data_IF_290100736696
#
_entry.id   IF_290100736696
#
_cell.length_a   1.000
_cell.length_b   1.000
_cell.length_c   1.000
_cell.angle_alpha   90.00
_cell.angle_beta   90.00
_cell.angle_gamma   90.00
#
_symmetry.space_group_name_H-M   'P 1'
#
loop_
_entity.id
_entity.type
_entity.pdbx_description
1 polymer ?
#
# COMPACT_ATOMS: atom_id res chain seq x y z
N UNK A 1 9.68 -15.48 -20.89
CA UNK A 1 8.98 -14.80 -19.98
C UNK A 1 8.42 -15.29 -19.02
N UNK A 2 9.16 -14.69 -17.72
CA UNK A 2 8.34 -15.54 -16.58
C UNK A 2 6.94 -15.51 -16.26
N UNK A 3 6.10 -16.04 -16.06
CA UNK A 3 4.73 -15.82 -15.88
C UNK A 3 4.69 -14.48 -14.36
N UNK A 4 4.46 -13.35 -14.58
CA UNK A 4 3.72 -12.71 -13.31
C UNK A 4 3.11 -13.36 -12.59
N UNK A 5 3.60 -12.55 -11.20
CA UNK A 5 3.35 -13.63 -9.96
C UNK A 5 1.90 -13.56 -9.79
N UNK A 6 1.30 -14.63 -9.40
CA UNK A 6 -0.43 -14.94 -9.25
C UNK A 6 -0.98 -13.69 -8.18
N UNK A 7 -1.61 -12.57 -8.16
CA UNK A 7 -2.32 -12.10 -7.09
C UNK A 7 -2.26 -12.83 -5.71
N UNK A 8 -2.04 -12.38 -4.43
CA UNK A 8 -2.03 -12.78 -3.29
C UNK A 8 -3.28 -12.79 -2.49
N UNK A 9 -4.36 -13.45 -2.03
CA UNK A 9 -5.20 -13.08 -1.58
C UNK A 9 -4.95 -12.86 0.47
N UNK A 10 -5.09 -11.80 1.08
CA UNK A 10 -5.07 -11.34 2.15
C UNK A 10 -6.37 -11.33 2.56
N UNK A 11 -6.59 -12.08 4.28
CA UNK A 11 -6.93 -12.01 5.42
C UNK A 11 -6.09 -11.60 6.44
N UNK A 12 -7.06 -10.60 6.88
CA UNK A 12 -6.50 -10.73 8.67
C UNK A 12 -7.65 -10.60 9.25
N UNK A 13 -7.82 -11.57 10.39
CA UNK A 13 -8.55 -11.78 11.74
C UNK A 13 -8.70 -11.31 13.05
N UNK A 14 -9.09 -10.62 13.58
CA UNK A 14 -9.18 -10.00 14.81
C UNK A 14 -7.88 -9.55 14.96
N UNK A 15 -6.93 -8.59 14.11
CA UNK A 15 -5.62 -8.14 14.53
C UNK A 15 -5.40 -7.34 15.72
N UNK A 16 -5.34 -7.20 16.91
CA UNK A 16 -5.07 -6.72 17.88
C UNK A 16 -3.38 -6.29 18.20
N UNK A 17 -2.87 -4.92 18.14
CA UNK A 17 -1.66 -4.82 18.66
C UNK A 17 -1.43 -3.54 19.95
N UNK A 18 -0.63 -3.68 20.60
CA UNK A 18 -0.69 -2.61 21.61
C UNK A 18 1.02 -2.45 22.18
N UNK A 19 0.99 -1.07 22.80
CA UNK A 19 2.55 -1.20 22.69
C UNK A 19 2.14 0.00 24.26
N UNK A 20 3.24 -0.18 25.14
CA UNK A 20 3.49 0.63 26.39
C UNK A 20 2.31 0.84 27.08
N UNK A 21 1.56 -0.04 26.71
CA UNK A 21 0.31 -0.41 27.77
C UNK A 21 -1.04 0.39 27.27
N UNK A 22 -1.08 0.66 25.51
CA UNK A 22 -2.40 1.50 24.91
C UNK A 22 -2.46 0.76 23.83
N UNK A 23 -3.55 0.22 23.80
CA UNK A 23 -3.82 -0.31 22.28
C UNK A 23 -4.07 0.13 21.29
N UNK A 24 -3.44 -0.02 19.96
CA UNK A 24 -3.16 0.89 18.74
C UNK A 24 -4.24 -0.06 18.00
N UNK A 25 -4.46 -1.00 17.99
CA UNK A 25 -5.49 -2.17 16.62
C UNK A 25 -6.73 -2.91 18.16
N UNK A 26 -7.73 -2.99 17.70
CA UNK A 26 -8.51 -3.93 18.21
C UNK A 26 -9.39 -4.83 17.89
N UNK A 27 -9.00 -5.94 17.94
CA UNK A 27 -9.79 -6.86 17.07
C UNK A 27 -10.31 -6.24 15.68
N UNK A 28 -9.12 -5.94 14.24
CA UNK A 28 -9.46 -5.41 13.17
C UNK A 28 -9.42 -6.59 12.58
N UNK A 29 -10.69 -6.84 11.66
CA UNK A 29 -11.10 -7.75 10.49
C UNK A 29 -10.85 -7.07 8.85
N UNK A 30 -10.25 -7.77 8.16
CA UNK A 30 -10.01 -6.59 7.09
C UNK A 30 -9.57 -8.08 5.97
N UNK A 31 -10.05 -7.88 4.64
CA UNK A 31 -9.89 -9.00 3.68
C UNK A 31 -9.66 -8.34 2.23
N UNK A 32 -8.61 -8.52 1.72
CA UNK A 32 -8.62 -8.35 0.35
C UNK A 32 -8.39 -9.57 -0.72
N UNK A 33 -9.36 -9.98 -2.16
CA UNK A 33 -9.63 -10.96 -2.36
C UNK A 33 -8.28 -10.81 -4.16
N UNK A 34 -8.10 -11.55 -4.33
CA UNK A 34 -6.58 -11.72 -5.53
C UNK A 34 -7.05 -10.49 -6.46
N UNK A 35 -6.25 -10.09 -6.74
CA UNK A 35 -6.21 -8.87 -7.72
C UNK A 35 -7.00 -7.38 -7.21
N UNK A 36 -7.82 -7.55 -5.98
CA UNK A 36 -8.08 -6.47 -5.55
C UNK A 36 -7.63 -5.70 -5.35
N UNK A 37 -7.96 -4.07 -5.28
CA UNK A 37 -7.44 -2.55 -4.72
C UNK A 37 -8.34 -2.64 -3.38
N UNK A 38 -7.84 -2.48 -2.41
CA UNK A 38 -8.39 -2.29 -0.77
C UNK A 38 -7.99 -0.82 -0.49
N UNK A 39 -8.39 0.15 0.36
CA UNK A 39 -8.20 1.26 0.85
C UNK A 39 -8.56 1.16 2.06
N UNK A 40 -7.01 1.53 2.33
CA UNK A 40 -7.75 1.80 4.41
C UNK A 40 -7.48 2.91 4.47
N UNK A 41 -8.55 3.53 5.22
CA UNK A 41 -9.20 5.07 5.22
C UNK A 41 -9.44 5.78 7.09
N UNK A 42 -8.95 6.85 7.26
CA UNK A 42 -9.60 7.25 8.82
C UNK A 42 -8.47 8.27 9.22
N UNK A 43 -9.13 8.78 10.31
CA UNK A 43 -8.16 9.77 10.68
C UNK A 43 -6.79 9.80 10.95
N UNK A 44 -5.72 10.48 11.79
CA UNK A 44 -4.39 10.43 11.82
C UNK A 44 -4.34 9.74 13.29
N UNK A 45 -3.49 8.82 13.00
CA UNK A 45 -3.40 7.89 14.83
C UNK A 45 -4.75 7.05 14.85
N UNK A 46 -5.45 6.73 14.05
CA UNK A 46 -6.38 5.60 13.59
C UNK A 46 -5.90 3.77 13.98
N UNK A 47 -4.76 3.90 13.30
CA UNK A 47 -3.92 2.37 13.64
C UNK A 47 -3.70 2.40 12.35
N UNK A 48 -3.77 2.76 11.36
CA UNK A 48 -3.62 2.60 9.77
C UNK A 48 -2.36 1.82 9.08
N UNK A 49 -1.31 2.68 9.09
CA UNK A 49 0.11 2.09 9.60
C UNK A 49 0.63 0.95 10.11
N UNK A 50 -0.18 1.26 11.71
CA UNK A 50 0.23 0.22 12.58
C UNK A 50 -0.71 -1.44 12.06
N UNK A 51 -1.03 -1.33 11.57
CA UNK A 51 -1.96 -2.28 11.15
C UNK A 51 -1.65 -3.06 9.44
N UNK A 52 -1.09 -1.65 8.29
CA UNK A 52 0.13 -2.79 7.46
C UNK A 52 1.23 -2.90 7.53
N UNK A 53 1.83 -2.15 8.78
CA UNK A 53 3.06 -3.03 9.53
C UNK A 53 2.83 -4.25 9.58
N UNK A 54 1.84 -4.65 10.39
CA UNK A 54 1.00 -6.09 11.26
C UNK A 54 0.82 -7.18 9.86
N UNK A 55 0.32 -6.44 8.35
CA UNK A 55 0.40 -6.87 7.14
C UNK A 55 1.72 -7.80 6.45
N UNK A 56 2.55 -6.42 6.67
CA UNK A 56 4.03 -7.03 5.86
C UNK A 56 4.70 -7.60 7.22
N UNK A 57 4.59 -7.55 8.64
CA UNK A 57 5.58 -8.54 9.24
C UNK A 57 6.15 -7.93 9.67
N UNK A 58 6.35 -6.16 9.96
CA UNK A 58 7.27 -5.55 10.65
C UNK A 58 7.07 -6.01 12.04
N UNK A 59 5.47 -5.37 12.16
CA UNK A 59 4.90 -5.96 13.76
C UNK A 59 3.90 -6.94 13.72
N UNK A 60 4.70 -7.66 15.19
CA UNK A 60 4.02 -8.81 15.37
C UNK A 60 2.49 -8.64 16.16
N UNK A 61 1.44 -8.84 15.76
CA UNK A 61 -0.38 -8.60 16.34
C UNK A 61 0.06 -9.31 17.75
N UNK A 62 -0.39 -8.66 19.03
CA UNK A 62 -0.66 -9.27 20.42
C UNK A 62 -1.99 -10.45 19.93
N UNK A 63 -2.98 -10.29 19.12
CA UNK A 63 -3.96 -11.11 18.92
C UNK A 63 -4.10 -11.14 17.60
N UNK A 64 -5.29 -12.18 17.28
CA UNK A 64 -5.67 -12.43 16.03
C UNK A 64 -4.27 -13.13 14.44
N UNK A 65 -4.62 -13.34 13.46
CA UNK A 65 -3.58 -13.93 12.37
C UNK A 65 -3.95 -12.98 11.38
N UNK A 66 -3.22 -13.29 10.49
CA UNK A 66 -2.82 -12.73 8.98
C UNK A 66 -2.54 -13.97 8.11
N UNK A 67 -3.43 -13.96 7.15
CA UNK A 67 -3.01 -15.00 6.12
C UNK A 67 -3.11 -14.55 4.51
N UNK A 68 -1.93 -15.26 4.61
CA UNK A 68 -1.49 -15.16 2.69
C UNK A 68 -2.23 -16.06 1.69
N UNK A 69 -3.15 -16.28 1.16
CA UNK A 69 -3.27 -17.80 0.45
C UNK A 69 -3.62 -18.99 1.54
N UNK A 70 -4.14 -18.47 2.15
CA UNK A 70 -5.04 -19.12 3.53
C UNK A 70 -3.77 -19.65 4.25
N UNK A 71 -2.78 -19.33 4.08
CA UNK A 71 -1.38 -19.33 4.89
C UNK A 71 -1.35 -18.41 5.79
N UNK A 72 -0.94 -19.27 7.21
CA UNK A 72 -0.58 -18.38 8.27
C UNK A 72 0.92 -17.54 7.91
N UNK A 73 0.63 -16.28 7.85
CA UNK A 73 2.03 -15.35 7.73
C UNK A 73 3.07 -15.37 9.03
N UNK A 74 2.61 -16.22 9.82
CA UNK A 74 3.61 -16.07 11.28
C UNK A 74 4.42 -17.33 11.13
N UNK A 75 3.75 -18.22 10.48
CA UNK A 75 4.56 -19.77 10.12
C UNK A 75 5.85 -19.47 9.12
N UNK A 76 5.46 -18.91 7.81
CA UNK A 76 6.29 -18.11 6.41
C UNK A 76 7.68 -17.59 7.11
N UNK A 77 8.49 -18.11 6.99
CA UNK A 77 9.64 -17.68 7.12
C UNK A 77 9.93 -16.01 6.58
N UNK A 78 10.96 -15.41 6.93
CA UNK A 78 10.86 -13.40 6.82
C UNK A 78 11.41 -13.68 5.22
N UNK A 79 11.85 -14.19 4.13
CA UNK A 79 12.10 -14.23 2.79
C UNK A 79 10.82 -14.84 2.38
N UNK A 80 9.82 -15.51 2.80
CA UNK A 80 8.90 -16.75 2.06
C UNK A 80 7.33 -15.16 2.19
N UNK A 81 7.37 -14.93 2.92
CA UNK A 81 6.61 -13.73 3.72
C UNK A 81 6.86 -12.30 2.80
N UNK A 82 8.37 -12.28 2.55
CA UNK A 82 8.82 -10.56 1.97
C UNK A 82 8.54 -11.37 0.54
N UNK A 83 8.49 -12.58 -0.45
CA UNK A 83 8.29 -12.69 -1.39
C UNK A 83 7.05 -12.79 -1.75
N UNK A 84 6.02 -13.02 -0.84
CA UNK A 84 4.30 -12.70 -1.22
C UNK A 84 4.14 -11.36 -1.32
N UNK A 85 4.49 -10.67 -0.44
CA UNK A 85 4.15 -9.10 0.03
C UNK A 85 5.24 -7.99 0.26
N UNK A 86 4.96 -7.15 -0.48
CA UNK A 86 6.33 -6.29 -0.81
C UNK A 86 5.17 -4.94 -0.29
N UNK A 87 6.24 -3.83 0.32
CA UNK A 87 5.94 -2.91 0.60
C UNK A 87 6.90 -1.19 0.38
N UNK A 88 5.60 -0.91 -0.18
CA UNK A 88 6.04 1.14 -0.16
C UNK A 88 5.69 1.85 0.63
N UNK A 89 6.59 1.57 1.90
CA UNK A 89 6.86 2.61 2.82
C UNK A 89 6.35 4.44 2.70
N UNK A 90 6.11 5.13 3.76
CA UNK A 90 5.91 6.13 3.34
C UNK A 90 6.83 7.18 3.53
N UNK A 91 7.84 6.58 4.54
CA UNK A 91 9.24 7.20 4.13
C UNK A 91 10.39 5.88 3.76
N UNK A 92 11.60 6.83 2.92
CA UNK A 92 12.46 5.70 2.91
C UNK A 92 13.60 6.25 3.06
N UNK A 93 14.25 6.07 4.53
CA UNK A 93 15.33 7.02 4.73
C UNK A 93 16.53 5.12 4.32
N UNK A 94 18.04 6.05 4.23
CA UNK A 94 19.13 5.31 4.23
C UNK A 94 19.84 5.51 2.70
N UNK A 95 18.61 5.87 1.66
CA UNK A 95 18.87 5.76 0.03
C UNK A 95 19.71 7.11 -0.22
N UNK A 96 20.98 7.81 0.73
CA UNK A 96 21.67 8.56 0.05
C UNK A 96 23.11 8.07 -0.35
N UNK A 97 23.50 8.49 -2.14
CA UNK A 97 24.53 8.07 -2.73
C UNK A 97 24.36 7.25 -3.51
N UNK A 98 23.08 6.17 -3.47
CA UNK A 98 22.65 5.45 -4.37
C UNK A 98 21.32 5.59 -5.73
N UNK A 99 21.92 4.92 -6.41
CA UNK A 99 21.69 5.17 -8.03
C UNK A 99 19.98 4.49 -8.03
N UNK A 100 19.38 4.66 -8.64
CA UNK A 100 17.68 4.22 -8.85
C UNK A 100 17.31 3.14 -8.95
N UNK A 101 18.42 2.50 -9.88
CA UNK A 101 19.35 1.09 -10.28
C UNK A 101 19.13 0.35 -8.85
N UNK A 102 20.26 0.74 -8.35
CA UNK A 102 20.12 0.03 -6.72
C UNK A 102 19.64 0.21 -5.85
N UNK A 103 18.67 1.26 -6.00
CA UNK A 103 17.26 1.30 -4.97
C UNK A 103 16.51 0.50 -5.65
N UNK A 104 16.26 -0.49 -6.48
CA UNK A 104 15.21 -1.19 -7.18
C UNK A 104 16.20 -2.50 -7.00
N UNK A 105 17.34 -2.39 -6.77
CA UNK A 105 18.19 -3.73 -7.20
C UNK A 105 17.65 -4.45 -5.72
N UNK A 106 17.65 -3.81 -4.43
CA UNK A 106 17.31 -3.91 -3.43
C UNK A 106 16.12 -4.72 -2.95
N UNK A 107 15.49 -4.35 -3.79
CA UNK A 107 13.71 -5.42 -3.74
C UNK A 107 14.36 -6.67 -4.18
N UNK A 108 15.63 -7.27 -4.76
CA UNK A 108 15.89 -8.66 -4.89
C UNK A 108 16.26 -9.84 -3.45
N UNK A 109 16.68 -9.02 -2.82
CA UNK A 109 17.20 -9.20 -1.21
C UNK A 109 16.25 -10.53 -0.96
N UNK A 110 14.96 -10.59 -0.82
CA UNK A 110 14.05 -11.92 -0.65
C UNK A 110 14.40 -13.26 -1.32
N UNK A 111 14.82 -13.19 -2.51
CA UNK A 111 15.54 -14.40 -3.59
C UNK A 111 16.89 -14.58 -3.45
N UNK A 112 17.66 -13.66 -2.68
CA UNK A 112 18.94 -14.11 -3.13
C UNK A 112 19.47 -14.77 -1.43
N UNK A 113 20.53 -15.47 -1.29
CA UNK A 113 21.61 -15.62 -0.57
C UNK A 113 22.13 -14.58 0.24
N UNK A 114 22.75 -14.63 1.16
CA UNK A 114 23.64 -13.13 1.55
C UNK A 114 24.59 -12.91 1.22
N UNK A 115 25.04 -13.46 0.41
CA UNK A 115 26.74 -13.62 -0.37
C UNK A 115 26.67 -13.75 -2.09
N UNK A 116 25.17 -13.77 -2.10
CA UNK A 116 24.73 -14.20 -3.59
C UNK A 116 24.84 -12.22 -4.73
N UNK A 117 25.66 -12.68 -5.15
CA UNK A 117 25.12 -11.29 -6.49
C UNK A 117 24.78 -11.13 -7.18
N UNK A 118 24.38 -9.96 -8.02
CA UNK A 118 23.27 -9.66 -9.34
C UNK A 118 23.42 -10.70 -10.28
N UNK A 119 22.97 -11.77 -10.99
CA UNK A 119 23.41 -12.25 -12.19
C UNK A 119 22.25 -11.94 -12.75
N UNK A 120 22.53 -12.16 -14.03
CA UNK A 120 21.59 -11.73 -15.48
C UNK A 120 19.80 -11.97 -15.08
N UNK A 121 19.81 -12.73 -14.61
CA UNK A 121 18.19 -12.87 -14.41
C UNK A 121 17.76 -11.62 -13.56
N UNK A 122 17.79 -11.56 -12.48
CA UNK A 122 18.35 -10.26 -11.67
C UNK A 122 18.28 -8.78 -12.27
N UNK A 123 19.22 -8.48 -13.10
CA UNK A 123 19.61 -7.02 -13.84
C UNK A 123 18.27 -7.52 -15.19
N UNK A 124 18.04 -7.90 -15.87
CA UNK A 124 16.55 -8.48 -16.56
C UNK A 124 15.27 -7.72 -15.82
N UNK A 125 14.88 -8.65 -14.88
CA UNK A 125 13.96 -8.18 -13.81
C UNK A 125 14.18 -6.69 -13.39
N UNK A 126 15.20 -6.19 -13.43
CA UNK A 126 15.25 -4.94 -12.40
C UNK A 126 15.15 -3.83 -13.52
N UNK A 127 15.67 -4.05 -15.07
CA UNK A 127 15.30 -3.40 -15.85
C UNK A 127 13.82 -3.46 -16.10
N UNK A 128 13.16 -4.84 -16.28
CA UNK A 128 11.46 -4.40 -16.45
C UNK A 128 10.50 -3.92 -15.59
N UNK A 129 11.15 -3.95 -14.63
CA UNK A 129 10.32 -3.14 -13.18
C UNK A 129 10.62 -1.69 -13.69
N UNK A 130 11.76 -1.28 -13.54
CA UNK A 130 12.07 0.33 -14.36
C UNK A 130 11.41 0.88 -15.33
N UNK A 131 11.06 -0.20 -16.27
CA UNK A 131 10.32 0.32 -17.30
C UNK A 131 9.01 0.17 -17.05
N UNK A 132 8.64 -0.70 -16.14
CA UNK A 132 6.93 -0.83 -16.16
C UNK A 132 6.32 0.67 -15.21
N UNK A 133 7.34 1.08 -14.07
CA UNK A 133 6.62 2.33 -13.76
C UNK A 133 7.29 3.54 -14.40
N UNK A 134 8.02 3.69 -15.59
CA UNK A 134 8.23 4.65 -16.27
C UNK A 134 9.57 5.49 -16.01
N UNK A 135 10.47 4.53 -15.01
CA UNK A 135 11.73 5.07 -14.80
C UNK A 135 12.99 4.80 -15.35
N UNK A 136 12.68 4.12 -16.44
CA UNK A 136 14.15 3.57 -16.86
C UNK A 136 15.11 4.58 -17.48
N UNK A 137 14.63 5.58 -17.85
CA UNK A 137 15.98 6.26 -18.09
C UNK A 137 16.50 7.18 -17.27
N UNK A 138 15.82 7.43 -15.90
CA UNK A 138 16.59 7.80 -14.92
C UNK A 138 17.53 6.82 -14.04
N UNK A 139 18.02 5.39 -14.66
CA UNK A 139 18.32 4.18 -13.93
C UNK A 139 19.65 4.56 -13.30
N UNK A 140 20.74 5.23 -13.87
CA UNK A 140 21.59 5.73 -13.13
C UNK A 140 21.70 7.10 -12.61
N UNK A 141 20.61 8.06 -12.87
CA UNK A 141 20.77 8.98 -11.69
C UNK A 141 20.70 8.60 -10.59
N UNK A 142 21.35 9.66 -9.29
CA UNK A 142 20.68 9.25 -7.81
C UNK A 142 19.37 9.56 -7.48
N UNK A 143 19.33 8.85 -6.36
CA UNK A 143 18.18 8.58 -6.13
C UNK A 143 17.48 9.58 -5.49
N UNK A 144 18.28 11.11 -4.43
CA UNK A 144 18.45 12.35 -3.88
C UNK A 144 17.93 13.73 -5.05
N UNK A 145 18.25 13.06 -6.44
CA UNK A 145 17.68 14.42 -7.52
C UNK A 145 16.61 13.92 -8.42
N UNK A 146 15.87 12.99 -7.88
CA UNK A 146 14.55 12.77 -8.49
C UNK A 146 13.81 13.27 -7.64
N UNK A 147 12.35 14.18 -8.36
CA UNK A 147 11.34 14.75 -8.28
C UNK A 147 10.65 13.78 -6.87
N UNK A 148 9.73 13.93 -6.31
CA UNK A 148 8.59 13.40 -5.66
C UNK A 148 7.98 11.97 -6.58
N UNK A 149 7.60 11.89 -7.37
CA UNK A 149 7.08 11.14 -8.39
C UNK A 149 7.81 10.30 -8.82
N UNK A 150 8.56 10.97 -9.40
CA UNK A 150 10.12 10.03 -9.75
C UNK A 150 10.55 9.10 -8.43
N UNK A 151 10.50 9.45 -7.62
CA UNK A 151 11.05 9.13 -6.39
C UNK A 151 9.81 7.57 -5.77
N UNK A 152 8.57 7.85 -6.07
CA UNK A 152 7.37 7.13 -5.83
C UNK A 152 7.87 6.36 -6.62
N UNK A 153 7.71 6.22 -7.99
CA UNK A 153 7.54 5.17 -8.99
C UNK A 153 8.68 4.60 -8.92
N UNK A 154 10.04 5.01 -8.32
CA UNK A 154 11.38 3.92 -8.26
C UNK A 154 10.99 3.42 -7.25
N UNK A 155 10.29 3.50 -5.78
CA UNK A 155 9.77 2.96 -4.76
C UNK A 155 9.38 1.51 -4.96
N UNK A 156 8.20 1.92 -6.04
CA UNK A 156 6.99 1.05 -6.57
C UNK A 156 8.01 -0.01 -7.43
N UNK A 157 9.26 0.60 -8.53
CA UNK A 157 9.52 -0.53 -9.19
C UNK A 157 10.52 -1.44 -8.38
N UNK A 158 11.22 -0.93 -6.96
CA UNK A 158 11.81 -1.65 -6.08
C UNK A 158 11.19 -2.40 -5.38
N UNK A 159 9.70 -2.49 -5.08
CA UNK A 159 8.96 -3.35 -4.52
C UNK A 159 7.94 -3.91 -5.79
N UNK A 160 7.97 -3.97 -7.00
CA UNK A 160 7.61 -4.77 -8.27
C UNK A 160 8.64 -6.15 -8.58
N UNK A 161 10.27 -5.33 -8.41
CA UNK A 161 11.20 -6.32 -8.67
C UNK A 161 11.63 -7.49 -7.65
N UNK A 162 10.74 -7.60 -6.06
CA UNK A 162 10.62 -8.58 -5.08
C UNK A 162 9.41 -9.62 -6.04
N UNK A 163 8.82 -9.70 -7.22
CA UNK A 163 7.84 -10.30 -7.25
C UNK A 163 6.29 -10.31 -6.60
N UNK A 164 6.02 -9.88 -6.02
CA UNK A 164 4.92 -9.98 -5.23
C UNK A 164 3.81 -10.19 -5.64
N UNK A 165 2.85 -11.11 -5.33
CA UNK A 165 1.22 -10.95 -4.93
C UNK A 165 0.45 -10.24 -4.47
N UNK A 166 1.20 -9.44 -3.15
CA UNK A 166 0.62 -8.38 -2.55
C UNK A 166 1.52 -7.01 -2.42
N UNK A 167 0.81 -6.09 -3.11
CA UNK A 167 1.60 -4.66 -2.76
C UNK A 167 0.72 -3.81 -1.96
N UNK A 168 1.44 -3.79 -0.53
CA UNK A 168 0.75 -2.69 0.76
C UNK A 168 1.17 -1.17 0.45
N UNK A 169 0.60 -0.01 0.24
CA UNK A 169 1.09 1.63 -0.08
C UNK A 169 0.69 2.10 1.50
N UNK A 170 1.97 2.78 1.90
CA UNK A 170 1.43 3.56 3.01
C UNK A 170 1.58 4.48 2.82
N UNK A 171 0.30 5.61 2.36
CA UNK A 171 0.37 6.82 2.33
C UNK A 171 1.29 7.14 0.58
N UNK A 172 0.70 6.52 -0.32
CA UNK A 172 1.66 6.63 -1.79
C UNK A 172 1.51 7.76 -2.31
N UNK A 173 0.31 8.32 -1.93
CA UNK A 173 0.49 9.89 -2.84
C UNK A 173 0.38 10.87 -2.10
N UNK A 174 1.49 11.09 -0.59
CA UNK A 174 1.37 11.95 0.44
C UNK A 174 2.69 12.47 -0.36
N UNK A 175 2.07 14.23 -0.20
CA UNK A 175 3.59 15.18 -0.44
C UNK A 175 4.08 15.17 -1.96
N UNK A 176 2.51 14.77 -3.05
CA UNK A 176 2.81 14.20 -4.24
C UNK A 176 1.54 15.72 -4.76
N UNK A 177 2.42 16.48 -6.13
CA UNK A 177 1.52 17.09 -6.81
C UNK A 177 0.45 16.06 -7.59
N UNK A 178 -1.15 17.07 -7.48
CA UNK A 178 -2.20 16.13 -8.27
C UNK A 178 -2.10 15.21 -9.15
N UNK A 179 -1.59 15.69 -9.82
CA UNK A 179 -0.78 15.00 -11.27
C UNK A 179 -0.20 13.44 -11.31
N UNK A 180 0.45 13.90 -10.57
CA UNK A 180 1.11 12.56 -9.78
C UNK A 180 0.71 11.34 -8.83
N UNK A 181 -0.36 12.16 -7.83
CA UNK A 181 -1.32 11.37 -7.39
C UNK A 181 -1.87 10.81 -8.08
N UNK A 182 -2.48 10.93 -9.38
CA UNK A 182 -3.42 10.54 -10.35
C UNK A 182 -2.91 9.43 -10.89
N UNK A 183 -1.40 9.27 -11.56
CA UNK A 183 -0.84 8.67 -12.22
C UNK A 183 0.22 7.52 -11.44
N UNK A 184 0.15 7.75 -10.30
CA UNK A 184 1.06 6.67 -9.23
C UNK A 184 -0.03 5.57 -8.90
N UNK A 185 -1.64 6.31 -8.38
CA UNK A 185 -2.75 5.33 -8.38
C UNK A 185 -3.10 4.87 -9.32
N UNK A 186 -3.25 5.34 -10.99
CA UNK A 186 -3.44 4.54 -11.94
C UNK A 186 -2.27 3.39 -12.25
N UNK A 187 -1.05 3.81 -12.00
CA UNK A 187 -0.22 2.15 -12.17
C UNK A 187 -0.46 1.50 -11.14
N UNK A 188 -0.36 1.90 -9.93
CA UNK A 188 -0.93 0.73 -8.69
C UNK A 188 -2.27 -0.58 -9.45
N UNK A 189 -3.25 0.30 -9.72
CA UNK A 189 -4.44 -0.45 -10.30
C UNK A 189 -3.80 -1.41 -11.46
N UNK A 190 -3.27 -1.21 -12.58
CA UNK A 190 -1.69 -2.21 -13.39
C UNK A 190 -1.49 -2.89 -13.83
N UNK A 191 -1.13 -3.04 -12.10
CA UNK A 191 0.36 -3.75 -11.40
C UNK A 191 -0.48 -4.99 -11.94
N UNK A 192 -1.75 -6.16 -11.59
CA UNK A 192 -2.30 -6.90 -11.62
C UNK A 192 -1.75 -8.25 -10.18
N UNK A 193 -1.74 -6.78 -9.25
CA UNK A 193 -1.03 -7.43 -7.79
C UNK A 193 -2.63 -7.13 -7.04
N UNK A 194 -2.91 -7.85 -6.29
CA UNK A 194 -3.41 -7.27 -4.95
C UNK A 194 -2.91 -5.98 -4.14
N UNK A 195 -3.85 -5.19 -3.77
CA UNK A 195 -2.91 -3.69 -3.54
C UNK A 195 -3.58 -3.34 -1.87
N UNK A 196 -2.99 -3.01 -0.83
CA UNK A 196 -4.03 -2.73 0.29
C UNK A 196 -3.07 -1.30 0.60
N UNK A 197 -3.83 -0.10 0.33
CA UNK A 197 -3.58 0.87 0.03
C UNK A 197 -3.67 1.94 1.31
N UNK A 198 -2.83 2.59 1.98
CA UNK A 198 -3.17 3.69 3.33
C UNK A 198 -3.71 4.90 2.66
N UNK A 199 -4.34 5.65 2.65
CA UNK A 199 -4.89 7.02 1.65
C UNK A 199 -5.67 7.60 2.78
N UNK A 200 -5.26 9.46 2.46
CA UNK A 200 -6.13 9.68 3.54
C UNK A 200 -6.84 10.59 2.68
N UNK A 201 -6.76 10.70 0.86
CA UNK A 201 -7.74 11.86 0.30
C UNK A 201 -9.11 10.47 0.28
N UNK A 202 -10.28 11.02 0.47
CA UNK A 202 -11.36 10.29 0.62
C UNK A 202 -11.37 9.86 -1.18
N UNK A 203 -11.69 10.74 -2.03
CA UNK A 203 -12.06 10.93 -3.24
C UNK A 203 -11.04 10.38 -3.78
N UNK A 204 -9.68 10.06 -3.91
CA UNK A 204 -8.67 9.73 -4.22
C UNK A 204 -9.28 7.65 -3.75
N UNK A 205 -9.67 7.61 -2.67
CA UNK A 205 -9.61 6.33 -2.21
C UNK A 205 -11.00 5.72 -3.11
N UNK A 206 -11.97 6.67 -2.91
CA UNK A 206 -13.54 6.10 -4.17
C UNK A 206 -12.87 5.86 -4.99
N UNK A 207 -12.31 6.27 -6.19
CA UNK A 207 -12.16 6.51 -7.44
C UNK A 207 -10.94 5.51 -8.12
N UNK A 208 -9.95 5.24 -6.63
CA UNK A 208 -9.37 4.34 -6.99
C UNK A 208 -9.45 2.73 -6.43
N UNK A 209 -9.94 2.57 -5.27
CA UNK A 209 -10.23 1.72 -4.40
C UNK A 209 -11.68 0.39 -4.99
N UNK A 210 -11.63 -0.79 -5.23
CA UNK A 210 -12.81 -1.42 -4.97
C UNK A 210 -13.69 -1.65 -3.89
N UNK A 211 -13.25 -1.64 -2.73
CA UNK A 211 -13.54 -1.39 -1.60
C UNK A 211 -13.00 -0.96 -0.93
N UNK A 212 -13.53 -0.20 0.46
CA UNK A 212 -12.35 0.92 1.72
C UNK A 212 -13.28 0.44 2.81
N UNK A 213 -11.89 0.28 3.89
CA UNK A 213 -12.09 -0.26 5.32
C UNK A 213 -11.34 1.27 5.95
N UNK A 214 -12.88 1.67 7.09
CA UNK A 214 -12.24 3.18 7.92
C UNK A 214 -12.03 2.72 8.89
N UNK A 215 -11.26 2.95 9.26
CA UNK A 215 -10.48 2.58 10.63
C UNK A 215 -10.41 3.87 11.83
N UNK A 216 -10.99 3.60 12.79
CA UNK A 216 -11.19 4.74 13.64
C UNK A 216 -11.21 4.41 15.29
N UNK A 217 -9.81 5.29 15.70
CA UNK A 217 -9.27 4.61 17.06
C UNK A 217 -8.88 3.17 17.55
N UNK A 218 -8.58 2.77 16.61
CA UNK A 218 -7.93 0.87 16.38
C UNK A 218 -9.34 0.46 16.04
N UNK A 219 -10.26 0.38 15.58
CA UNK A 219 -11.15 -0.40 15.81
C UNK A 219 -11.51 -0.27 13.75
N UNK A 220 -11.99 -1.12 13.45
CA UNK A 220 -12.59 -1.23 11.61
C UNK A 220 -14.50 -0.44 12.52
N UNK A 221 -14.72 0.51 11.59
CA UNK A 221 -15.99 0.98 12.21
C UNK A 221 -16.87 0.82 10.99
N UNK A 222 -16.32 0.86 9.81
CA UNK A 222 -17.19 0.51 8.17
C UNK A 222 -16.18 -0.02 7.44
N UNK A 223 -17.03 -0.74 6.72
CA UNK A 223 -16.22 -1.45 5.43
C UNK A 223 -17.32 -1.64 3.85
N UNK A 224 -16.99 -1.53 3.03
CA UNK A 224 -17.66 -1.69 1.83
C UNK A 224 -17.38 -1.15 0.49
N UNK A 225 -17.94 -1.22 -0.86
CA UNK A 225 -18.10 0.08 -1.54
C UNK A 225 -17.79 1.15 -1.60
N UNK A 226 -17.16 2.55 -2.35
CA UNK A 226 -16.74 3.40 -1.93
C UNK A 226 -18.41 4.13 -1.24
N UNK A 227 -19.28 3.50 -2.72
CA UNK A 227 -20.36 4.41 -2.48
C UNK A 227 -20.92 3.81 -0.92
N UNK A 228 -20.89 2.91 -0.43
CA UNK A 228 -21.78 1.77 1.04
C UNK A 228 -20.99 2.89 1.91
N UNK A 229 -19.45 2.81 1.67
CA UNK A 229 -19.23 3.76 3.32
C UNK A 229 -18.91 5.11 3.27
N UNK A 230 -18.66 5.58 2.21
CA UNK A 230 -18.64 7.43 2.10
C UNK A 230 -19.96 7.82 2.48
N UNK A 231 -20.53 8.22 3.19
CA UNK A 231 -21.64 8.56 3.89
C UNK A 231 -21.61 10.21 4.71
N UNK A 232 -22.01 10.79 5.08
CA UNK A 232 -22.82 12.70 5.41
C UNK A 232 -21.88 12.08 6.97
N UNK A 233 -23.03 10.67 7.33
CA UNK A 233 -23.20 10.44 8.83
C UNK A 233 -21.74 9.53 8.89
N UNK A 234 -21.12 8.73 8.75
CA UNK A 234 -19.71 8.60 9.04
C UNK A 234 -18.96 9.15 8.79
N UNK A 235 -18.92 9.90 8.46
CA UNK A 235 -17.80 11.27 7.52
C UNK A 235 -18.06 12.46 9.22
N UNK A 236 -19.19 12.92 9.67
CA UNK A 236 -19.72 13.45 10.45
C UNK A 236 -18.82 12.86 12.17
N UNK A 237 -19.14 11.54 11.74
CA UNK A 237 -19.16 10.81 13.27
C UNK A 237 -17.32 10.80 13.20
N UNK A 238 -16.70 9.96 12.36
CA UNK A 238 -15.23 9.74 12.16
C UNK A 238 -14.35 10.73 11.97
N UNK A 239 -14.40 11.37 11.18
CA UNK A 239 -13.57 12.80 10.81
C UNK A 239 -14.07 13.76 11.51
N UNK A 240 -15.14 13.89 12.11
CA UNK A 240 -15.81 15.17 12.78
C UNK A 240 -15.61 16.52 11.78
N UNK A 241 -16.21 15.76 10.40
CA UNK A 241 -16.61 17.17 9.36
C UNK A 241 -18.10 17.48 9.09
N UNK A 242 -18.39 18.25 8.10
CA UNK A 242 -19.93 17.87 7.78
C UNK A 242 -19.15 18.08 6.05
N UNK A 243 -20.08 17.44 5.60
CA UNK A 243 -19.66 17.15 4.16
C UNK A 243 -20.97 16.91 2.96
N UNK A 244 -20.92 16.97 2.07
CA UNK A 244 -22.18 16.17 0.95
C UNK A 244 -21.61 15.19 -0.24
N UNK A 245 -22.12 14.22 -0.36
CA UNK A 245 -21.99 13.10 -1.53
C UNK A 245 -22.52 13.24 -2.47
N UNK A 246 -21.48 14.09 -3.22
CA UNK A 246 -22.34 13.50 -4.62
C UNK A 246 -21.56 12.59 -5.43
N UNK A 247 -21.97 12.28 -7.35
CA UNK A 247 -21.37 11.58 -7.80
C UNK A 247 -20.54 12.05 -8.70
N UNK A 248 -19.37 11.50 -8.86
CA UNK A 248 -18.61 12.16 -9.81
C UNK A 248 -18.97 12.06 -11.33
N UNK A 249 -18.70 13.01 -11.92
CA UNK A 249 -20.15 13.56 -13.11
C UNK A 249 -19.00 12.53 -14.24
N UNK A 250 -18.08 11.86 -14.42
CA UNK A 250 -17.57 11.30 -15.50
C UNK A 250 -17.13 9.67 -15.31
N UNK A 251 -16.81 9.45 -13.69
CA UNK A 251 -15.97 8.43 -13.24
C UNK A 251 -17.69 7.60 -12.73
N UNK A 252 -18.70 8.08 -12.27
CA UNK A 252 -19.64 7.56 -10.90
C UNK A 252 -19.04 7.04 -9.43
N UNK A 253 -17.87 7.26 -9.56
CA UNK A 253 -17.76 7.38 -8.09
C UNK A 253 -17.71 8.46 -7.22
N UNK A 254 -18.26 7.78 -5.64
CA UNK A 254 -18.47 8.71 -4.84
C UNK A 254 -17.78 10.13 -4.69
N UNK A 255 -18.30 11.51 -4.58
CA UNK A 255 -17.23 12.87 -4.29
C UNK A 255 -18.21 13.52 -3.19
N UNK A 256 -16.65 13.68 -2.56
CA UNK A 256 -16.91 14.03 -0.96
C UNK A 256 -16.26 16.01 -1.63
N UNK A 257 -17.75 16.65 -0.90
CA UNK A 257 -17.41 17.87 -0.97
C UNK A 257 -17.40 18.37 0.65
N UNK A 258 -15.89 18.84 0.90
CA UNK A 258 -16.24 18.95 2.39
C UNK A 258 -16.84 20.66 2.55
N UNK A 259 -17.75 20.57 3.42
CA UNK A 259 -18.33 21.97 3.91
C UNK A 259 -17.35 22.74 4.95
N UNK A 260 -17.27 24.05 5.17
CA UNK A 260 -16.74 24.65 6.25
C UNK A 260 -17.33 24.65 7.71
N UNK A 261 -16.17 24.55 8.52
CA UNK A 261 -16.81 24.51 9.93
C UNK A 261 -16.92 25.49 10.00
N UNK A 262 -18.68 25.68 10.55
CA UNK A 262 -19.24 27.35 11.13
C UNK A 262 -18.81 27.20 12.42
#
# INVERSE_FOLDING_TARGET
MSPAPSPTALAADGISYEVAGRTLLDAVTLDAAPGETVGLVGPNGSGKTTFLRCVYGALRPAAGRILLDGADAATLGVKERARRVAVVPQDSPGTFGLTVRQIVAMGRSPHKRFWEQDDADDARRIDQSLQRVGVAPLADRRFEELSGGERQRALIARALVQEPGLLALDEPTNHLDIRYQLEILGLVRTLGTTNLLVLHDLNLAASYCDRLFVLSAGRLVASGSPHAVLTEELLAEVYGIRSRIGVHPVTGSPNVVYLPLS
#
